data_IF_399830184122
#
_entry.id   IF_399830184122
#
_cell.length_a   1.000
_cell.length_b   1.000
_cell.length_c   1.000
_cell.angle_alpha   90.00
_cell.angle_beta   90.00
_cell.angle_gamma   90.00
#
_symmetry.space_group_name_H-M   'P 1'
#
loop_
_entity.id
_entity.type
_entity.pdbx_description
1 polymer ?
#
# COMPACT_ATOMS: atom_id res chain seq x y z
N UNK A 1 -13.70 23.33 11.89
CA UNK A 1 -15.11 22.51 12.00
C UNK A 1 -15.29 21.58 10.96
N UNK A 2 -15.31 19.97 10.89
CA UNK A 2 -15.24 19.12 9.92
C UNK A 2 -16.98 19.37 9.56
N UNK A 3 -16.99 19.81 8.09
CA UNK A 3 -18.50 19.63 7.72
C UNK A 3 -18.64 18.16 7.68
N UNK A 4 -19.84 18.24 8.33
CA UNK A 4 -20.57 16.68 8.29
C UNK A 4 -20.77 16.01 7.33
N UNK A 5 -21.44 16.81 6.44
CA UNK A 5 -21.65 16.33 5.23
C UNK A 5 -21.19 15.69 4.20
N UNK A 6 -19.80 16.68 4.01
CA UNK A 6 -18.81 16.27 3.34
C UNK A 6 -18.04 14.86 3.80
N UNK A 7 -17.72 15.14 5.35
CA UNK A 7 -17.28 13.74 5.70
C UNK A 7 -17.43 12.17 5.60
N UNK A 8 -19.55 12.51 5.52
CA UNK A 8 -19.99 11.54 5.83
C UNK A 8 -19.92 10.61 4.24
N UNK A 9 -20.25 11.72 3.14
CA UNK A 9 -20.31 11.50 1.81
C UNK A 9 -18.47 10.95 0.99
N UNK A 10 -17.47 11.50 1.33
CA UNK A 10 -16.43 10.79 2.10
C UNK A 10 -15.91 9.40 2.30
N UNK A 11 -16.44 9.54 3.33
CA UNK A 11 -16.90 8.30 3.81
C UNK A 11 -17.60 6.47 3.12
N UNK A 12 -18.75 7.60 2.33
CA UNK A 12 -19.82 6.46 1.43
C UNK A 12 -18.68 6.40 0.09
N UNK A 13 -18.01 7.33 -0.52
CA UNK A 13 -16.79 7.04 -1.30
C UNK A 13 -16.21 5.85 -1.12
N UNK A 14 -15.58 6.28 0.27
CA UNK A 14 -14.35 5.50 0.90
C UNK A 14 -14.96 3.73 0.83
N UNK A 15 -15.92 3.70 1.23
CA UNK A 15 -16.57 2.80 1.44
C UNK A 15 -17.14 1.62 0.41
N UNK A 16 -16.89 2.39 -0.63
CA UNK A 16 -17.44 1.78 -1.62
C UNK A 16 -18.72 1.94 -2.35
N UNK A 17 -19.47 2.86 -2.08
CA UNK A 17 -20.77 3.46 -2.48
C UNK A 17 -20.74 2.95 -3.90
N UNK A 18 -21.84 2.05 -4.41
CA UNK A 18 -21.42 2.24 -6.02
C UNK A 18 -22.66 3.44 -6.69
N UNK A 19 -21.98 4.69 -5.97
CA UNK A 19 -23.05 5.45 -6.59
C UNK A 19 -22.10 6.91 -8.03
N UNK A 20 -22.43 6.82 -8.92
CA UNK A 20 -22.52 8.05 -9.40
C UNK A 20 -22.06 9.50 -9.06
N UNK A 21 -21.46 10.00 -8.87
CA UNK A 21 -21.25 11.23 -7.71
C UNK A 21 -20.70 12.37 -8.01
N UNK A 22 -20.18 13.54 -8.21
CA UNK A 22 -19.82 14.65 -7.98
C UNK A 22 -19.43 15.81 -7.30
N UNK A 23 -18.56 15.67 -6.31
CA UNK A 23 -18.48 16.78 -4.92
C UNK A 23 -17.08 17.54 -5.08
N UNK A 24 -17.88 18.65 -4.79
CA UNK A 24 -16.51 19.85 -4.80
C UNK A 24 -16.13 19.61 -3.10
N UNK A 25 -15.10 20.18 -2.96
CA UNK A 25 -14.15 20.21 -1.90
C UNK A 25 -15.37 21.82 -1.32
N UNK A 26 -15.43 21.66 0.48
CA UNK A 26 -15.98 22.78 0.89
C UNK A 26 -15.33 24.06 0.78
N UNK A 27 -15.14 25.23 0.26
CA UNK A 27 -14.79 26.45 0.00
C UNK A 27 -14.16 26.70 1.43
N UNK A 28 -14.43 26.43 2.43
CA UNK A 28 -13.66 26.41 4.03
C UNK A 28 -12.95 25.39 4.42
N UNK A 29 -12.85 24.33 3.59
CA UNK A 29 -12.17 23.30 3.78
C UNK A 29 -10.26 23.09 2.77
N UNK A 30 -10.85 24.26 1.93
CA UNK A 30 -10.00 23.73 0.58
C UNK A 30 -10.28 24.23 -0.72
N UNK A 31 -10.01 23.80 -1.56
CA UNK A 31 -10.34 23.32 -3.49
C UNK A 31 -10.28 22.25 -3.81
N UNK A 32 -11.15 21.86 -4.87
CA UNK A 32 -11.04 20.35 -5.81
C UNK A 32 -12.45 20.12 -5.92
N UNK A 33 -11.90 18.97 -6.45
CA UNK A 33 -13.55 18.45 -6.76
C UNK A 33 -13.27 16.51 -6.50
N UNK A 34 -13.91 16.08 -6.38
CA UNK A 34 -13.82 14.28 -6.43
C UNK A 34 -15.11 13.85 -7.26
N UNK A 35 -14.86 13.09 -8.33
CA UNK A 35 -16.26 12.50 -9.25
C UNK A 35 -16.20 11.03 -9.26
N UNK A 36 -17.21 10.19 -9.83
CA UNK A 36 -17.07 9.32 -9.62
C UNK A 36 -18.09 8.57 -10.45
N UNK A 37 -17.66 7.61 -11.14
CA UNK A 37 -18.86 6.82 -12.17
C UNK A 37 -18.50 5.55 -11.71
N UNK A 38 -20.08 4.87 -11.98
CA UNK A 38 -19.89 3.14 -11.97
C UNK A 38 -20.28 3.24 -13.11
N UNK A 39 -19.91 1.93 -13.53
CA UNK A 39 -20.16 0.78 -14.78
C UNK A 39 -21.24 0.17 -14.28
N UNK A 40 -21.66 -0.76 -15.43
CA UNK A 40 -22.50 -1.39 -15.09
C UNK A 40 -22.40 -3.05 -15.01
N UNK A 41 -21.15 -3.17 -14.99
CA UNK A 41 -20.88 -4.28 -13.61
C UNK A 41 -19.92 -4.37 -12.20
N UNK A 42 -21.00 -2.62 -12.32
CA UNK A 42 -20.41 -2.37 -10.56
C UNK A 42 -18.61 -1.43 -10.61
N UNK A 43 -18.01 -1.73 -12.03
CA UNK A 43 -16.98 -1.17 -11.44
C UNK A 43 -17.09 0.38 -11.39
N UNK A 44 -16.05 1.08 -9.56
CA UNK A 44 -16.01 2.14 -9.98
C UNK A 44 -15.00 2.80 -10.48
N UNK A 45 -15.07 4.16 -10.92
CA UNK A 45 -13.96 4.56 -11.81
C UNK A 45 -13.58 6.15 -10.59
N UNK A 46 -12.93 6.47 -10.19
CA UNK A 46 -13.06 8.17 -9.18
C UNK A 46 -11.78 8.54 -9.61
N UNK A 47 -12.19 10.02 -9.93
CA UNK A 47 -10.63 11.11 -9.92
C UNK A 47 -11.06 11.66 -8.46
N UNK A 48 -9.91 12.44 -8.05
CA UNK A 48 -9.76 13.19 -6.77
C UNK A 48 -8.51 14.17 -7.08
N UNK A 49 -8.97 15.15 -7.14
CA UNK A 49 -8.40 16.65 -6.93
C UNK A 49 -8.74 17.48 -5.88
N UNK A 50 -7.68 17.31 -4.97
CA UNK A 50 -8.06 18.17 -3.61
C UNK A 50 -6.79 18.58 -3.39
N UNK A 51 -6.84 20.17 -3.09
CA UNK A 51 -6.06 20.63 -2.15
C UNK A 51 -7.15 21.07 -0.66
N UNK A 52 -6.24 20.38 0.09
CA UNK A 52 -6.76 21.56 1.76
C UNK A 52 -6.43 22.37 2.32
N UNK A 53 -6.81 23.49 3.12
CA UNK A 53 -6.08 24.89 3.28
C UNK A 53 -4.90 24.06 5.05
N UNK A 54 -5.44 23.22 5.38
CA UNK A 54 -4.43 22.32 6.64
C UNK A 54 -4.89 21.25 6.35
N UNK A 55 -4.10 20.21 7.29
CA UNK A 55 -4.12 18.86 7.68
C UNK A 55 -5.59 18.44 7.86
N UNK A 56 -5.85 17.79 7.15
CA UNK A 56 -7.08 16.64 6.81
C UNK A 56 -6.89 15.30 7.35
N UNK A 57 -7.33 14.65 8.35
CA UNK A 57 -7.64 13.33 8.12
C UNK A 57 -8.75 12.98 8.17
N UNK A 58 -8.64 11.64 7.28
CA UNK A 58 -9.71 11.03 7.07
C UNK A 58 -9.99 9.57 7.57
N UNK A 59 -10.64 8.78 7.63
CA UNK A 59 -10.64 7.12 8.10
C UNK A 59 -12.42 6.97 7.25
N UNK A 60 -11.86 5.42 6.75
CA UNK A 60 -13.39 4.56 6.18
C UNK A 60 -12.67 3.49 6.05
N UNK A 61 -13.71 2.56 6.18
CA UNK A 61 -13.81 1.40 6.07
C UNK A 61 -13.16 0.79 4.41
N UNK A 62 -11.95 0.15 3.89
CA UNK A 62 -11.96 0.12 2.32
C UNK A 62 -12.36 -1.80 2.73
N UNK A 63 -13.49 -1.80 1.68
CA UNK A 63 -14.21 -2.99 1.35
C UNK A 63 -13.33 -3.70 0.83
N UNK A 64 -13.54 -5.16 1.62
CA UNK A 64 -12.73 -6.30 0.80
C UNK A 64 -13.62 -7.23 -0.70
N UNK A 65 -14.68 -6.71 -0.92
CA UNK A 65 -15.71 -6.89 -2.06
C UNK A 65 -15.03 -6.34 -3.39
N UNK A 66 -13.95 -5.39 -3.41
CA UNK A 66 -13.33 -4.93 -4.31
C UNK A 66 -11.73 -5.05 -4.65
N UNK A 67 -11.05 -5.53 -6.03
CA UNK A 67 -9.53 -5.73 -6.35
C UNK A 67 -9.55 -3.59 -6.48
N UNK A 68 -8.87 -3.04 -6.01
CA UNK A 68 -8.56 -1.30 -6.12
C UNK A 68 -7.22 -1.66 -7.11
N UNK A 69 -7.22 -0.40 -7.74
CA UNK A 69 -5.75 0.19 -8.59
C UNK A 69 -5.61 1.53 -8.43
N UNK A 70 -5.02 1.84 -7.31
CA UNK A 70 -5.03 3.46 -7.42
C UNK A 70 -3.50 3.83 -7.99
N UNK A 71 -3.75 5.27 -8.32
CA UNK A 71 -2.61 5.75 -9.27
C UNK A 71 -2.86 7.38 -8.91
N UNK A 72 -1.30 7.81 -8.07
CA UNK A 72 -1.04 8.57 -7.43
C UNK A 72 -0.28 9.62 -8.48
N UNK A 73 -0.86 10.76 -8.99
CA UNK A 73 -0.83 12.07 -10.05
C UNK A 73 0.00 12.56 -9.91
N UNK A 74 -0.18 13.31 -8.35
CA UNK A 74 0.32 14.76 -7.59
C UNK A 74 0.99 13.96 -6.34
N UNK A 75 1.00 14.91 -5.49
CA UNK A 75 1.35 14.47 -4.12
C UNK A 75 1.05 13.37 -4.11
N UNK A 76 1.66 12.62 -3.26
CA UNK A 76 1.46 11.31 -2.48
C UNK A 76 0.84 11.54 -0.94
N UNK A 77 0.55 10.24 -0.49
CA UNK A 77 0.16 10.20 0.82
C UNK A 77 0.55 8.95 1.44
N UNK A 78 0.00 9.13 3.20
CA UNK A 78 0.42 7.50 3.91
C UNK A 78 -1.23 7.38 4.35
N UNK A 79 -1.67 5.55 4.60
CA UNK A 79 -2.27 5.53 5.29
C UNK A 79 -2.11 4.59 6.05
N UNK A 80 -2.74 4.29 7.16
CA UNK A 80 -2.40 3.21 8.08
C UNK A 80 -3.88 1.96 8.51
N UNK A 81 -3.75 1.08 8.33
CA UNK A 81 -4.60 -0.11 8.61
C UNK A 81 -5.19 -0.14 9.61
N UNK A 82 -6.24 -0.38 9.99
CA UNK A 82 -6.39 -0.57 11.88
C UNK A 82 -5.70 -2.01 12.04
N UNK A 83 -5.23 -2.47 13.16
CA UNK A 83 -4.72 -3.37 12.94
C UNK A 83 -3.82 -4.34 13.08
N UNK A 84 -2.45 -2.91 11.65
CA UNK A 84 -1.74 -3.12 11.01
C UNK A 84 -0.54 -2.46 11.23
N UNK A 85 0.25 -2.51 12.04
CA UNK A 85 1.61 -1.95 12.38
C UNK A 85 2.35 -1.32 11.21
N UNK A 86 1.69 -0.81 9.85
CA UNK A 86 2.53 -0.92 8.79
C UNK A 86 1.62 0.54 8.13
N UNK A 87 2.63 1.68 7.84
CA UNK A 87 1.73 2.18 7.25
C UNK A 87 2.33 2.18 5.74
N UNK A 88 0.88 2.43 4.81
CA UNK A 88 1.10 1.77 3.50
C UNK A 88 1.15 3.48 2.79
N UNK A 89 2.77 3.62 2.38
CA UNK A 89 2.78 4.61 1.65
C UNK A 89 2.83 4.89 -0.04
N UNK A 90 1.79 5.74 -0.16
CA UNK A 90 2.06 6.33 -2.23
C UNK A 90 2.83 7.13 -2.69
N UNK A 91 3.79 7.58 -3.86
CA UNK A 91 4.43 8.45 -4.07
C UNK A 91 4.00 9.03 -5.38
N UNK A 92 4.05 10.54 -5.87
CA UNK A 92 3.71 10.87 -7.09
C UNK A 92 4.34 9.91 -8.27
N UNK A 93 3.50 9.52 -9.36
CA UNK A 93 3.62 8.17 -10.55
C UNK A 93 4.23 7.03 -10.06
N UNK A 94 3.53 6.63 -8.97
CA UNK A 94 3.23 5.00 -8.42
C UNK A 94 2.10 4.81 -8.33
N UNK A 95 2.15 3.24 -8.76
CA UNK A 95 0.65 3.14 -8.66
C UNK A 95 0.62 1.62 -7.63
N UNK A 96 -0.64 1.52 -7.45
CA UNK A 96 -0.53 0.29 -6.50
C UNK A 96 -2.30 -0.49 -6.45
N UNK A 97 -1.66 -2.22 -6.74
CA UNK A 97 -2.88 -2.74 -6.81
C UNK A 97 -3.06 -3.65 -5.13
N UNK A 98 -4.01 -3.60 -5.17
CA UNK A 98 -4.21 -4.67 -3.71
C UNK A 98 -6.56 -5.20 -3.83
N UNK A 99 -6.47 -5.85 -2.71
CA UNK A 99 -7.51 -5.87 -1.91
C UNK A 99 -8.29 -5.36 -0.99
N UNK A 100 -9.29 -5.20 -0.98
CA UNK A 100 -10.02 -4.27 0.25
C UNK A 100 -9.50 -5.47 0.89
N UNK A 101 -9.55 -4.79 2.67
CA UNK A 101 -9.31 -6.10 3.70
C UNK A 101 -10.42 -6.13 4.52
N UNK A 102 -11.46 -5.08 4.48
CA UNK A 102 -12.80 -4.88 5.26
C UNK A 102 -12.58 -4.24 6.55
N UNK A 103 -11.11 -3.82 6.64
CA UNK A 103 -10.99 -2.91 7.74
C UNK A 103 -10.91 -1.32 7.90
N UNK A 104 -10.56 -0.39 8.91
CA UNK A 104 -10.70 1.01 8.77
C UNK A 104 -8.93 0.86 8.41
N UNK A 105 -9.51 2.08 7.44
CA UNK A 105 -8.15 2.89 7.13
C UNK A 105 -7.84 4.61 7.73
N UNK A 106 -6.72 4.79 8.09
CA UNK A 106 -6.79 6.20 8.58
C UNK A 106 -6.31 7.25 7.37
N UNK A 107 -6.31 7.95 6.70
CA UNK A 107 -5.26 8.96 6.07
C UNK A 107 -5.24 10.06 6.16
N UNK A 108 -3.76 10.64 6.18
CA UNK A 108 -3.55 12.05 6.24
C UNK A 108 -3.40 12.61 4.72
N UNK A 109 -3.81 13.93 4.73
CA UNK A 109 -3.45 14.71 3.58
C UNK A 109 -2.94 15.99 4.46
N UNK A 110 -1.63 16.20 3.92
CA UNK A 110 -0.79 17.10 4.59
C UNK A 110 -1.85 18.68 3.99
N UNK A 111 -2.08 19.91 4.49
CA UNK A 111 -2.79 20.89 4.17
C UNK A 111 -1.74 22.04 3.30
N UNK A 112 -2.09 22.76 2.32
CA UNK A 112 -1.37 22.96 1.22
C UNK A 112 -0.88 22.43 0.07
N UNK A 113 -0.65 21.01 0.07
CA UNK A 113 -0.47 20.36 -1.08
C UNK A 113 -1.57 19.89 -2.03
N UNK A 114 -1.18 19.82 -3.02
CA UNK A 114 -2.09 19.26 -4.53
C UNK A 114 -2.05 17.89 -4.76
N UNK A 115 -3.23 17.56 -4.01
CA UNK A 115 -3.36 15.83 -4.67
C UNK A 115 -4.26 15.45 -5.21
N UNK A 116 -3.83 14.86 -6.56
CA UNK A 116 -4.65 14.13 -7.46
C UNK A 116 -4.27 12.29 -7.69
N UNK A 117 -5.65 11.58 -7.64
CA UNK A 117 -5.62 10.47 -7.12
C UNK A 117 -6.41 10.04 -8.35
N UNK A 118 -6.33 8.59 -8.95
CA UNK A 118 -6.99 8.05 -9.95
C UNK A 118 -7.71 7.02 -9.46
N UNK A 119 -8.85 6.29 -9.18
CA UNK A 119 -8.98 4.82 -8.29
C UNK A 119 -10.04 4.04 -9.41
N UNK A 120 -9.51 2.93 -9.49
CA UNK A 120 -10.20 2.00 -10.40
C UNK A 120 -10.22 0.73 -9.41
N UNK A 121 -11.81 0.40 -9.16
CA UNK A 121 -12.49 -0.73 -8.25
C UNK A 121 -12.68 -1.73 -8.82
N UNK A 122 -12.93 -2.95 -8.69
CA UNK A 122 -13.21 -3.96 -9.68
C UNK A 122 -14.03 -4.57 -8.54
N UNK A 123 -15.64 -4.50 -8.78
CA UNK A 123 -15.98 -6.40 -7.65
C UNK A 123 -15.15 -7.20 -7.83
N UNK A 124 -14.70 -8.24 -7.07
CA UNK A 124 -14.11 -9.51 -6.56
C UNK A 124 -14.94 -10.15 -7.68
N UNK A 125 -16.13 -10.58 -7.56
CA UNK A 125 -16.63 -11.50 -8.00
C UNK A 125 -16.96 -10.95 -9.68
N UNK A 126 -16.47 -9.72 -10.37
CA UNK A 126 -16.54 -9.83 -11.75
C UNK A 126 -14.92 -9.50 -12.65
N UNK A 127 -14.27 -9.58 -11.40
CA UNK A 127 -12.72 -9.24 -11.53
C UNK A 127 -12.60 -11.46 -11.75
N UNK A 128 -12.91 -12.26 -10.38
CA UNK A 128 -13.01 -13.67 -10.70
C UNK A 128 -13.47 -13.98 -12.26
N UNK A 129 -14.79 -13.52 -12.62
CA UNK A 129 -15.42 -13.90 -14.00
C UNK A 129 -14.42 -13.80 -14.95
N UNK A 130 -13.56 -12.66 -15.35
CA UNK A 130 -12.58 -12.34 -15.93
C UNK A 130 -11.67 -12.72 -15.95
N UNK A 131 -11.11 -13.26 -15.02
CA UNK A 131 -9.85 -14.20 -14.79
C UNK A 131 -10.68 -15.57 -15.42
N UNK A 132 -11.59 -16.16 -14.90
CA UNK A 132 -12.19 -17.61 -15.08
C UNK A 132 -12.62 -17.29 -16.81
N UNK A 133 -13.02 -16.25 -17.01
CA UNK A 133 -13.12 -16.27 -19.06
C UNK A 133 -11.94 -16.21 -19.90
N UNK A 134 -10.74 -15.98 -19.09
CA UNK A 134 -9.40 -16.16 -19.65
C UNK A 134 -7.90 -16.90 -19.30
N UNK A 135 -8.34 -17.47 -17.96
CA UNK A 135 -6.98 -17.59 -17.95
C UNK A 135 -7.31 -19.08 -17.19
N UNK A 136 -6.78 -20.23 -16.86
CA UNK A 136 -6.69 -21.55 -16.55
C UNK A 136 -6.38 -21.46 -14.80
N UNK A 137 -6.69 -22.21 -13.97
CA UNK A 137 -6.77 -22.53 -12.41
C UNK A 137 -5.46 -22.08 -12.11
N UNK A 138 -4.53 -22.39 -12.77
CA UNK A 138 -3.23 -22.22 -11.79
C UNK A 138 -3.09 -20.81 -12.07
N UNK A 139 -3.12 -20.42 -13.23
CA UNK A 139 -2.51 -18.88 -13.39
C UNK A 139 -3.88 -17.78 -12.57
N UNK A 140 -5.02 -18.27 -12.31
CA UNK A 140 -5.76 -18.23 -11.16
C UNK A 140 -5.57 -17.72 -10.07
N UNK A 141 -5.28 -19.37 -9.44
CA UNK A 141 -4.62 -19.08 -7.85
C UNK A 141 -3.21 -18.07 -7.54
N UNK A 142 -2.65 -17.73 -9.13
CA UNK A 142 -1.51 -17.36 -8.70
C UNK A 142 -2.00 -15.59 -8.49
N UNK A 143 -2.58 -14.99 -9.73
CA UNK A 143 -3.09 -13.95 -9.44
C UNK A 143 -3.79 -13.63 -8.05
N UNK A 144 -4.83 -14.71 -7.66
CA UNK A 144 -5.73 -14.77 -6.32
C UNK A 144 -4.64 -14.30 -5.05
N UNK A 145 -3.70 -15.02 -4.81
CA UNK A 145 -2.47 -15.10 -4.08
C UNK A 145 -2.10 -14.21 -4.04
N UNK A 146 -1.35 -13.23 -5.31
CA UNK A 146 -0.71 -12.12 -5.57
C UNK A 146 -1.10 -10.99 -4.90
N UNK A 147 -2.57 -10.57 -5.29
CA UNK A 147 -3.47 -9.51 -4.52
C UNK A 147 -3.88 -9.91 -2.86
N UNK A 148 -4.28 -10.86 -2.37
CA UNK A 148 -4.26 -11.34 -0.86
C UNK A 148 -3.05 -11.73 -0.50
N UNK A 149 -1.43 -11.52 -0.82
CA UNK A 149 -0.39 -10.80 -0.30
C UNK A 149 0.00 -9.96 0.67
N UNK A 150 -0.41 -8.78 0.00
CA UNK A 150 -0.29 -7.28 0.30
C UNK A 150 -0.36 -6.38 -1.00
N UNK A 151 0.11 -5.04 -0.66
CA UNK A 151 0.00 -4.06 -1.95
C UNK A 151 1.45 -4.04 -2.58
N UNK A 152 0.81 -4.53 -3.74
CA UNK A 152 2.00 -3.94 -4.91
C UNK A 152 2.00 -2.96 -5.60
N UNK A 153 3.22 -2.76 -5.64
CA UNK A 153 3.38 -0.88 -6.09
C UNK A 153 4.65 -1.16 -7.10
N UNK A 154 3.89 -0.12 -8.18
CA UNK A 154 5.21 -0.22 -9.18
C UNK A 154 5.12 1.13 -9.65
N UNK A 155 5.82 2.15 -10.61
CA UNK A 155 5.90 2.88 -11.37
C UNK A 155 5.03 3.49 -12.44
N UNK A 156 4.06 4.16 -12.47
CA UNK A 156 2.73 4.51 -13.61
C UNK A 156 3.95 3.95 -14.89
N UNK A 157 3.21 3.50 -15.60
CA UNK A 157 3.92 3.70 -16.79
C UNK A 157 3.42 4.36 -18.15
N UNK A 158 4.05 4.63 -18.76
CA UNK A 158 3.49 5.37 -20.07
C UNK A 158 2.33 4.85 -20.66
N UNK A 159 2.14 3.36 -20.70
CA UNK A 159 1.17 2.92 -21.60
C UNK A 159 -0.36 3.32 -20.58
N UNK A 160 -0.12 2.74 -19.33
CA UNK A 160 -1.16 3.36 -17.85
C UNK A 160 -1.17 4.28 -17.77
N UNK A 161 -0.50 6.02 -18.19
CA UNK A 161 -1.10 7.41 -18.42
C UNK A 161 -1.44 7.37 -19.61
N UNK A 162 -1.60 6.85 -20.70
CA UNK A 162 -2.19 6.87 -21.51
C UNK A 162 -3.72 6.57 -21.39
N UNK A 163 -4.20 5.53 -21.09
CA UNK A 163 -4.91 5.02 -20.71
C UNK A 163 -5.63 5.95 -19.40
N UNK A 164 -4.76 6.42 -18.77
CA UNK A 164 -5.83 7.57 -17.58
C UNK A 164 -6.04 8.33 -18.05
N UNK A 165 -5.09 9.13 -19.19
CA UNK A 165 -5.36 10.60 -20.23
C UNK A 165 -7.25 9.87 -21.10
N UNK A 166 -6.49 8.93 -21.67
CA UNK A 166 -7.77 8.53 -22.32
C UNK A 166 -9.40 8.26 -21.54
N UNK A 167 -9.15 7.37 -20.47
CA UNK A 167 -10.25 8.21 -19.40
C UNK A 167 -11.38 9.28 -19.23
N UNK A 168 -10.66 10.57 -19.75
CA UNK A 168 -10.94 12.04 -19.46
C UNK A 168 -12.23 12.09 -20.91
N UNK A 169 -12.11 11.22 -21.43
CA UNK A 169 -12.96 11.34 -23.39
C UNK A 169 -14.30 10.93 -22.81
N UNK A 170 -14.42 9.83 -21.46
CA UNK A 170 -15.74 10.00 -21.35
C UNK A 170 -16.66 10.28 -21.83
N UNK A 171 -16.66 11.64 -21.22
CA UNK A 171 -17.74 12.88 -21.84
C UNK A 171 -18.33 13.15 -23.21
N UNK A 172 -17.44 12.50 -24.24
CA UNK A 172 -17.60 12.39 -25.60
C UNK A 172 -18.71 11.35 -26.18
N UNK A 173 -18.60 10.17 -25.16
CA UNK A 173 -19.78 9.51 -25.68
C UNK A 173 -21.47 9.74 -24.49
N UNK A 174 -22.10 9.45 -24.91
CA UNK A 174 -23.40 9.43 -24.72
C UNK A 174 -24.07 7.81 -24.51
N UNK A 175 -24.95 7.95 -22.81
CA UNK A 175 -25.65 7.04 -22.79
C UNK A 175 -24.56 5.52 -22.81
N UNK A 176 -24.85 4.34 -23.41
CA UNK A 176 -24.89 2.81 -23.50
C UNK A 176 -23.15 2.76 -24.19
N UNK A 177 -23.11 3.95 -25.13
CA UNK A 177 -21.78 4.12 -25.89
C UNK A 177 -20.45 4.26 -24.51
N UNK A 178 -20.94 5.63 -23.74
CA UNK A 178 -20.09 5.67 -22.52
C UNK A 178 -19.64 4.86 -21.67
N UNK A 179 -20.73 3.86 -21.52
CA UNK A 179 -20.53 2.65 -20.23
C UNK A 179 -19.52 2.14 -21.02
N UNK A 180 -19.89 1.61 -22.78
CA UNK A 180 -19.07 0.49 -23.17
C UNK A 180 -17.75 0.83 -23.24
N UNK A 181 -17.32 2.36 -23.60
CA UNK A 181 -15.83 2.96 -23.12
C UNK A 181 -15.32 2.68 -22.10
N UNK A 182 -16.26 2.93 -21.01
CA UNK A 182 -15.42 3.02 -19.72
C UNK A 182 -15.36 1.38 -19.20
N UNK A 183 -15.92 0.76 -19.65
CA UNK A 183 -15.58 -0.98 -19.49
C UNK A 183 -14.22 -1.44 -20.15
N UNK A 184 -14.11 -1.07 -22.01
CA UNK A 184 -12.74 -1.20 -22.34
C UNK A 184 -11.30 -0.73 -21.61
N UNK A 185 -12.26 0.53 -21.22
CA UNK A 185 -10.61 1.13 -20.74
C UNK A 185 -10.38 0.24 -19.05
N UNK A 186 -11.55 -0.25 -18.36
CA UNK A 186 -11.18 -1.40 -16.88
C UNK A 186 -10.66 -2.34 -17.38
N UNK A 187 -10.79 -3.02 -18.50
CA UNK A 187 -9.96 -4.21 -19.29
C UNK A 187 -8.94 -4.03 -19.73
N UNK A 188 -8.50 -3.02 -20.27
CA UNK A 188 -6.90 -2.29 -21.12
C UNK A 188 -6.21 -2.01 -19.62
N UNK A 189 -6.68 -1.19 -18.89
CA UNK A 189 -5.69 -0.80 -17.83
C UNK A 189 -5.38 -2.52 -16.79
N UNK A 190 -6.69 -3.24 -16.51
CA UNK A 190 -6.47 -4.76 -15.86
C UNK A 190 -5.83 -5.50 -16.91
N UNK A 191 -5.52 -5.41 -17.96
CA UNK A 191 -4.43 -6.65 -18.80
C UNK A 191 -3.22 -5.99 -18.49
N UNK A 192 -2.75 -4.67 -18.32
CA UNK A 192 -1.50 -4.06 -18.31
C UNK A 192 -1.13 -4.59 -17.00
N UNK A 193 -2.28 -4.33 -15.96
CA UNK A 193 -1.69 -4.47 -14.79
C UNK A 193 -1.41 -6.02 -14.17
N UNK A 194 -2.43 -6.83 -15.17
CA UNK A 194 -1.84 -8.27 -14.71
C UNK A 194 -0.51 -8.49 -15.65
N UNK A 195 -0.17 -7.93 -16.83
CA UNK A 195 1.31 -8.39 -17.44
C UNK A 195 2.34 -8.07 -16.96
N UNK A 196 2.27 -6.01 -16.74
CA UNK A 196 3.28 -5.65 -16.37
C UNK A 196 3.63 -5.56 -14.95
N UNK A 197 2.81 -5.47 -13.90
CA UNK A 197 2.90 -5.82 -12.73
C UNK A 197 2.79 -7.12 -12.20
N UNK A 198 2.17 -7.91 -12.09
CA UNK A 198 1.70 -8.88 -11.64
C UNK A 198 2.91 -10.35 -12.62
N UNK A 199 2.82 -9.84 -14.16
CA UNK A 199 3.50 -11.39 -14.53
C UNK A 199 5.38 -10.72 -14.25
N UNK A 200 5.72 -9.50 -14.66
CA UNK A 200 6.69 -8.85 -14.20
C UNK A 200 7.72 -9.26 -12.98
N UNK A 201 6.34 -9.33 -11.96
CA UNK A 201 6.82 -10.31 -10.54
C UNK A 201 6.92 -11.35 -10.82
N UNK A 202 6.18 -12.05 -11.23
CA UNK A 202 6.56 -13.65 -11.49
C UNK A 202 7.40 -14.30 -12.25
N UNK A 203 8.04 -13.14 -13.35
CA UNK A 203 9.29 -13.43 -14.63
C UNK A 203 10.38 -13.15 -13.35
N UNK A 204 10.37 -11.80 -12.28
CA UNK A 204 11.62 -11.14 -11.64
C UNK A 204 11.85 -12.06 -10.64
N UNK A 205 10.37 -12.43 -9.95
CA UNK A 205 10.91 -13.70 -9.03
C UNK A 205 11.23 -15.16 -9.80
N UNK A 206 12.42 -15.01 -10.17
CA UNK A 206 13.18 -16.55 -10.55
C UNK A 206 12.30 -17.19 -9.01
N UNK A 207 11.27 -18.16 -10.15
CA UNK A 207 10.40 -19.73 -9.16
C UNK A 207 12.35 -20.05 -8.23
N UNK A 208 12.45 -19.26 -7.59
CA UNK A 208 13.66 -19.75 -6.06
C UNK A 208 12.50 -20.86 -5.69
N UNK A 209 11.84 -22.15 -6.24
CA UNK A 209 11.20 -23.32 -5.59
C UNK A 209 11.86 -23.42 -4.36
N UNK A 210 11.36 -22.74 -3.41
CA UNK A 210 12.19 -22.69 -2.33
C UNK A 210 11.31 -24.24 -1.72
N UNK A 211 12.32 -25.21 -1.35
CA UNK A 211 11.70 -26.45 -0.99
C UNK A 211 11.01 -26.70 0.35
N UNK A 212 10.40 -27.11 0.84
CA UNK A 212 10.03 -27.38 2.41
C UNK A 212 10.97 -26.73 3.02
N UNK A 213 12.41 -28.23 2.76
CA UNK A 213 13.60 -27.65 3.66
C UNK A 213 14.13 -26.40 3.52
N UNK A 214 14.52 -25.82 2.55
CA UNK A 214 14.39 -24.30 2.51
C UNK A 214 13.66 -23.53 3.61
N UNK A 215 12.33 -23.56 2.97
CA UNK A 215 11.30 -22.59 3.93
C UNK A 215 11.52 -22.56 5.08
N UNK A 216 11.42 -23.86 5.77
CA UNK A 216 12.22 -24.12 7.26
C UNK A 216 13.07 -23.56 7.74
N UNK A 217 14.21 -23.45 6.91
CA UNK A 217 15.53 -23.38 6.59
C UNK A 217 15.29 -21.38 7.16
N UNK A 218 15.05 -20.97 6.04
CA UNK A 218 14.63 -19.81 6.24
C UNK A 218 13.65 -18.91 7.29
N UNK A 219 12.46 -19.61 7.79
CA UNK A 219 11.83 -19.44 8.55
C UNK A 219 12.85 -19.40 10.28
N UNK A 220 13.97 -20.21 10.71
CA UNK A 220 14.49 -20.60 11.39
C UNK A 220 15.54 -19.38 11.48
N UNK A 221 15.91 -18.86 10.10
CA UNK A 221 17.04 -17.30 10.09
C UNK A 221 16.40 -16.70 10.68
N UNK A 222 14.26 -16.16 10.36
CA UNK A 222 13.81 -15.41 11.00
C UNK A 222 13.75 -15.22 12.37
N UNK A 223 13.56 -16.60 12.62
CA UNK A 223 13.52 -16.72 14.48
C UNK A 223 15.17 -15.90 15.36
N UNK A 224 16.12 -16.65 14.50
CA UNK A 224 17.50 -16.20 15.09
C UNK A 224 17.27 -14.34 15.54
N UNK A 225 16.88 -13.74 13.76
CA UNK A 225 16.80 -12.22 13.70
C UNK A 225 15.89 -11.99 15.04
N UNK A 226 14.59 -12.48 15.11
CA UNK A 226 13.65 -11.74 16.15
C UNK A 226 14.11 -12.14 17.53
N UNK A 227 14.72 -13.15 17.85
CA UNK A 227 15.63 -13.38 19.39
C UNK A 227 16.94 -12.40 19.43
N UNK A 228 17.34 -11.91 18.42
CA UNK A 228 19.02 -11.41 18.73
C UNK A 228 18.47 -10.07 17.67
N UNK A 229 17.78 -9.40 17.97
CA UNK A 229 17.42 -8.31 16.97
C UNK A 229 18.65 -7.18 17.36
N UNK A 230 19.04 -6.99 18.60
CA UNK A 230 19.63 -5.86 18.83
C UNK A 230 20.90 -5.75 18.32
N UNK A 231 21.68 -7.71 18.08
CA UNK A 231 22.70 -7.67 17.83
C UNK A 231 22.99 -8.77 16.38
N UNK A 232 21.60 -8.55 15.88
CA UNK A 232 21.12 -9.52 14.76
C UNK A 232 22.57 -10.00 14.14
N UNK A 233 22.74 -11.37 13.42
CA UNK A 233 24.16 -11.57 13.01
C UNK A 233 23.96 -11.01 11.38
N UNK A 234 25.35 -11.13 10.86
CA UNK A 234 25.20 -10.41 9.33
C UNK A 234 24.73 -11.64 8.73
N UNK A 235 24.32 -11.34 7.42
CA UNK A 235 23.64 -11.90 6.30
C UNK A 235 24.54 -13.50 6.21
N UNK A 236 26.10 -13.27 5.97
CA UNK A 236 26.84 -14.64 5.32
C UNK A 236 26.87 -15.32 7.02
N UNK A 237 27.09 -14.98 8.23
CA UNK A 237 27.08 -15.57 9.47
C UNK A 237 25.56 -16.03 10.04
N UNK A 238 24.40 -15.93 9.37
CA UNK A 238 23.19 -16.29 9.66
C UNK A 238 22.96 -17.13 8.33
N UNK A 239 23.68 -16.95 7.26
CA UNK A 239 23.22 -18.18 6.47
C UNK A 239 24.17 -19.34 6.70
N UNK A 240 25.65 -19.45 7.61
CA UNK A 240 26.11 -20.09 8.22
C UNK A 240 25.16 -21.07 9.23
N UNK A 241 25.03 -20.25 9.94
CA UNK A 241 23.87 -20.80 11.13
C UNK A 241 22.99 -21.56 10.91
N UNK A 242 22.38 -21.28 9.65
CA UNK A 242 21.17 -21.97 9.39
C UNK A 242 21.67 -23.10 7.96
N UNK A 243 23.08 -23.04 7.65
CA UNK A 243 23.27 -24.48 6.68
C UNK A 243 23.19 -23.78 5.35
N UNK A 244 22.83 -22.62 5.25
CA UNK A 244 22.75 -22.50 3.62
C UNK A 244 23.39 -21.24 2.77
N UNK A 245 24.05 -21.12 1.89
CA UNK A 245 24.40 -20.10 1.18
C UNK A 245 23.86 -18.80 1.52
N UNK A 246 24.73 -17.94 1.79
CA UNK A 246 24.03 -16.49 1.88
C UNK A 246 23.41 -15.84 0.33
N UNK A 247 23.53 -15.90 -0.36
CA UNK A 247 22.91 -15.67 -2.04
C UNK A 247 21.44 -16.24 -1.86
N UNK A 248 21.81 -17.84 -1.33
CA UNK A 248 19.89 -18.70 -1.12
C UNK A 248 19.55 -17.91 0.15
N UNK A 249 20.11 -17.68 1.17
CA UNK A 249 19.44 -16.86 1.86
C UNK A 249 18.52 -15.93 1.65
N UNK A 250 19.12 -14.92 1.09
CA UNK A 250 18.85 -13.55 0.95
C UNK A 250 18.01 -13.57 0.15
N UNK A 251 18.01 -14.29 -1.08
CA UNK A 251 16.96 -14.72 -2.38
C UNK A 251 15.33 -15.11 -1.71
N UNK A 252 16.05 -16.02 -1.30
CA UNK A 252 14.72 -16.61 -0.53
C UNK A 252 13.97 -16.14 0.99
N UNK A 253 14.40 -15.37 1.39
CA UNK A 253 14.26 -14.09 2.79
C UNK A 253 13.95 -13.34 2.24
N UNK A 254 13.85 -12.24 0.62
CA UNK A 254 13.38 -11.70 0.31
C UNK A 254 12.05 -12.26 -0.54
N UNK A 255 11.99 -13.59 -0.89
CA UNK A 255 11.17 -13.99 -1.70
C UNK A 255 9.91 -14.45 -1.05
N UNK A 256 10.24 -14.90 0.35
CA UNK A 256 8.97 -15.30 1.92
C UNK A 256 8.62 -13.63 2.27
N UNK A 257 9.53 -13.28 2.75
CA UNK A 257 9.07 -11.86 3.34
C UNK A 257 8.67 -10.53 2.66
N UNK A 258 8.88 -10.59 1.30
CA UNK A 258 8.38 -9.24 0.22
C UNK A 258 9.95 -8.04 0.77
N UNK A 259 10.71 -8.13 1.96
CA UNK A 259 12.14 -7.31 2.07
C UNK A 259 13.12 -8.16 2.18
N UNK A 260 14.50 -7.35 2.10
CA UNK A 260 15.47 -7.75 2.00
C UNK A 260 15.88 -7.85 3.86
N UNK A 261 16.90 -8.94 3.86
CA UNK A 261 17.10 -8.94 5.14
C UNK A 261 17.69 -8.15 6.47
N UNK A 262 18.30 -7.00 5.32
CA UNK A 262 18.67 -5.88 6.57
C UNK A 262 17.95 -4.79 6.49
N UNK A 263 16.24 -4.67 5.84
CA UNK A 263 15.32 -3.99 5.71
C UNK A 263 14.66 -4.38 6.84
N UNK A 264 14.33 -6.08 6.28
CA UNK A 264 13.89 -6.81 7.73
C UNK A 264 14.17 -5.95 9.65
N UNK A 265 15.49 -6.36 9.43
CA UNK A 265 16.30 -6.26 10.75
C UNK A 265 15.98 -4.53 11.65
N UNK A 266 16.11 -3.64 10.31
CA UNK A 266 15.88 -2.01 10.56
C UNK A 266 14.19 -1.84 10.67
N UNK A 267 13.18 -2.69 10.08
CA UNK A 267 11.90 -2.40 10.63
C UNK A 267 11.78 -3.17 12.17
N UNK A 268 12.05 -3.82 12.34
CA UNK A 268 12.39 -4.68 13.58
C UNK A 268 12.27 -3.80 14.61
N UNK A 269 13.71 -3.53 14.54
CA UNK A 269 14.52 -2.40 15.22
C UNK A 269 13.59 -0.94 15.84
N UNK A 270 13.03 -0.55 14.60
CA UNK A 270 12.22 0.84 15.05
C UNK A 270 11.11 0.55 15.59
N UNK A 271 10.23 -0.93 15.41
CA UNK A 271 8.79 -1.05 15.51
C UNK A 271 9.12 -1.44 17.40
N UNK A 272 10.30 -2.13 17.42
CA UNK A 272 10.31 -2.42 19.00
C UNK A 272 10.65 -0.84 19.74
N UNK A 273 11.48 0.28 19.49
CA UNK A 273 11.69 0.88 19.80
C UNK A 273 10.84 2.11 19.72
N UNK A 274 9.52 2.08 18.72
CA UNK A 274 8.47 2.71 18.99
C UNK A 274 7.70 2.31 20.26
N UNK A 275 7.76 1.13 20.15
CA UNK A 275 6.89 0.31 21.64
C UNK A 275 7.55 0.96 22.59
N UNK A 276 9.00 0.99 23.08
CA UNK A 276 9.74 1.29 23.73
C UNK A 276 9.61 3.04 24.49
N UNK A 277 9.51 3.61 23.55
CA UNK A 277 9.21 4.99 23.29
C UNK A 277 8.14 5.54 24.40
N UNK A 278 6.82 4.45 24.05
CA UNK A 278 5.91 4.84 24.75
C UNK A 278 5.39 4.24 26.10
N UNK A 279 6.29 3.15 26.38
CA UNK A 279 6.03 2.29 27.31
C UNK A 279 7.19 2.53 28.54
N UNK A 280 8.48 3.48 27.93
CA UNK A 280 9.66 2.99 28.56
C UNK A 280 10.12 4.25 29.33
N UNK A 281 10.51 4.46 30.47
CA UNK A 281 11.00 5.53 30.89
C UNK A 281 12.98 5.83 30.25
N UNK A 282 13.00 5.01 29.70
CA UNK A 282 14.72 5.24 29.30
C UNK A 282 14.68 6.71 27.94
N UNK A 283 15.84 6.92 28.10
CA UNK A 283 15.87 8.22 26.96
C UNK A 283 16.47 7.47 25.33
N UNK A 284 15.71 8.55 24.63
CA UNK A 284 16.53 8.20 22.97
C UNK A 284 17.63 7.18 22.83
N UNK A 285 18.56 8.56 23.42
CA UNK A 285 19.95 7.32 23.16
C UNK A 285 20.16 5.80 23.58
N UNK A 286 19.71 5.36 24.93
CA UNK A 286 19.47 4.38 25.79
C UNK A 286 18.42 3.48 25.13
N UNK A 287 17.18 4.04 24.11
CA UNK A 287 16.55 3.06 23.77
C UNK A 287 17.20 2.63 22.04
N UNK A 288 18.29 3.73 21.12
CA UNK A 288 18.80 3.58 19.78
C UNK A 288 19.64 2.38 20.71
N UNK A 289 20.23 2.46 21.75
CA UNK A 289 21.48 1.48 21.66
C UNK A 289 20.79 0.45 22.08
N UNK A 290 19.58 0.00 22.77
CA UNK A 290 18.90 -1.32 23.91
C UNK A 290 18.65 -2.08 22.09
N UNK A 291 18.21 -1.28 20.35
CA UNK A 291 17.47 -1.99 19.68
C UNK A 291 18.27 -1.94 18.38
N UNK A 292 19.69 -1.44 18.99
CA UNK A 292 21.17 -1.94 17.86
C UNK A 292 21.31 -0.86 17.23
N UNK A 293 21.16 -0.12 17.30
CA UNK A 293 21.70 1.06 16.58
C UNK A 293 23.38 1.95 17.34
N UNK A 294 24.41 1.70 17.10
CA UNK A 294 25.86 2.18 17.85
C UNK A 294 25.45 3.59 17.90
N UNK A 295 24.85 3.90 16.48
CA UNK A 295 25.06 5.84 16.46
C UNK A 295 23.27 6.43 16.82
N UNK A 296 23.10 6.99 17.78
CA UNK A 296 21.68 7.13 18.33
C UNK A 296 21.48 8.19 16.97
N UNK A 297 22.49 9.29 16.71
CA UNK A 297 21.83 10.10 14.97
C UNK A 297 21.35 9.04 13.89
N UNK A 298 21.93 7.95 13.78
CA UNK A 298 21.53 7.07 12.86
C UNK A 298 20.38 7.00 12.83
N UNK A 299 20.14 6.62 13.98
CA UNK A 299 18.42 5.94 14.89
C UNK A 299 17.83 6.83 15.00
N UNK A 300 17.53 7.91 14.83
CA UNK A 300 16.79 9.20 14.78
C UNK A 300 16.73 9.55 13.31
N UNK A 301 17.45 8.98 12.61
CA UNK A 301 17.06 9.43 10.95
C UNK A 301 16.15 8.66 10.58
N UNK A 302 16.50 7.26 10.60
CA UNK A 302 15.83 6.00 10.59
C UNK A 302 14.36 5.77 10.77
N UNK A 303 14.72 6.47 12.18
CA UNK A 303 13.31 6.92 12.85
C UNK A 303 12.11 8.33 12.22
N UNK A 304 12.85 8.92 11.72
CA UNK A 304 11.53 9.91 11.29
C UNK A 304 11.51 9.92 9.81
N UNK A 305 12.54 8.75 9.79
CA UNK A 305 12.17 8.22 7.91
C UNK A 305 11.13 7.58 7.93
N UNK A 306 10.86 6.92 8.90
CA UNK A 306 9.59 5.50 9.01
C UNK A 306 8.31 6.32 9.60
N UNK A 307 8.53 6.49 10.53
CA UNK A 307 7.82 7.58 11.16
C UNK A 307 7.07 8.93 11.21
N UNK A 308 7.62 10.14 10.54
CA UNK A 308 7.51 10.95 10.10
C UNK A 308 8.32 12.15 11.02
N UNK A 309 8.23 11.70 12.65
CA UNK A 309 8.65 12.48 13.38
C UNK A 309 9.85 11.92 14.40
N UNK A 310 10.27 13.24 14.85
CA UNK A 310 11.53 12.53 15.91
C UNK A 310 11.27 11.57 16.98
N UNK A 311 12.40 10.75 17.24
CA UNK A 311 11.89 10.04 18.57
C UNK A 311 11.28 10.57 19.66
N UNK A 312 12.21 11.52 20.06
CA UNK A 312 11.63 12.48 21.51
C UNK A 312 10.42 13.17 21.37
N UNK A 313 9.98 13.79 19.80
CA UNK A 313 8.52 13.87 19.61
C UNK A 313 7.59 12.56 19.32
N UNK A 314 7.99 11.75 19.38
CA UNK A 314 6.89 10.32 19.43
C UNK A 314 7.03 10.03 20.84
N UNK A 315 7.89 10.07 21.66
CA UNK A 315 8.08 10.04 23.23
C UNK A 315 7.05 10.97 24.24
N UNK A 316 6.65 12.14 23.20
CA UNK A 316 5.92 13.16 24.22
C UNK A 316 4.40 13.09 24.05
N UNK A 317 4.03 12.08 22.84
CA UNK A 317 2.31 11.56 22.35
C UNK A 317 2.27 10.84 23.36
N UNK A 318 1.40 11.08 24.55
CA UNK A 318 0.09 9.87 24.87
C UNK A 318 -0.44 9.27 23.71
N UNK A 319 -0.74 7.43 24.42
CA UNK A 319 -1.47 6.94 23.46
C UNK A 319 -2.67 7.49 23.38
N UNK A 320 -3.86 7.82 22.77
CA UNK A 320 -4.64 8.26 22.41
C UNK A 320 -5.56 7.16 22.55
N UNK A 321 -6.55 6.74 23.61
CA UNK A 321 -7.19 5.83 24.23
C UNK A 321 -8.41 5.64 22.80
#
# INVERSE_FOLDING_TARGET
MIDKEFYKLYQDLFANSPQTVTMDIPGHMGTGKISQVVTRQGAVLSDWHMKYDSDMSVCGVNSDAYIQMLFCLKEGCSWNIADERKDVTIRRGETCIYRGHGKMEYLCYLGRRDFAFRNIKIPITYFRNILQDYFDEPEISLYEKKLLTGISKVEITPYMERILAELKDFAKYRGGLGYLFLESKVFEMLSVYLSEVLELNILRSPEVSISKSDRDTILDAKRIIDHQLASAPGCEELARKVGISASKLTKGFSSMFGVPIHTYIIDQRLEKAAGMLIESSLNVGQIALAVGYSKPGNFSAAFKRKYGVNPKCYKGQEPVE
#
